data_IF_941954110999
#
_entry.id   IF_941954110999
#
_cell.length_a   1.000
_cell.length_b   1.000
_cell.length_c   1.000
_cell.angle_alpha   90.00
_cell.angle_beta   90.00
_cell.angle_gamma   90.00
#
_symmetry.space_group_name_H-M   'P 1'
#
loop_
_entity.id
_entity.type
_entity.pdbx_description
1 polymer ?
#
# COMPACT_ATOMS: atom_id res chain seq x y z
N UNK A 1 -15.16 -2.82 5.38
CA UNK A 1 -13.99 -3.47 5.79
C UNK A 1 -13.63 -4.08 7.45
N UNK A 2 -13.77 -4.65 7.34
CA UNK A 2 -14.06 -5.49 8.71
C UNK A 2 -11.90 -5.17 8.79
N UNK A 3 -11.29 -4.70 9.92
CA UNK A 3 -9.84 -4.46 10.18
C UNK A 3 -9.66 -5.06 11.04
N UNK A 4 -10.22 -5.94 11.17
CA UNK A 4 -9.24 -7.52 12.41
C UNK A 4 -9.93 -9.10 12.21
N UNK A 5 -9.26 -9.59 13.16
CA UNK A 5 -9.89 -10.79 13.33
C UNK A 5 -11.32 -11.02 13.82
N UNK A 6 -11.78 -12.07 12.94
CA UNK A 6 -13.48 -12.23 13.51
C UNK A 6 -13.53 -13.47 14.91
N UNK A 7 -14.66 -13.05 15.70
CA UNK A 7 -15.23 -13.33 16.66
C UNK A 7 -14.60 -15.04 16.65
N UNK A 8 -14.76 -15.67 15.19
CA UNK A 8 -15.13 -17.42 15.35
C UNK A 8 -13.00 -17.50 15.25
N UNK A 9 -12.74 -16.25 14.60
CA UNK A 9 -10.65 -16.45 14.50
C UNK A 9 -10.44 -16.12 15.55
N UNK A 10 -10.83 -15.56 16.44
CA UNK A 10 -10.43 -15.23 17.83
C UNK A 10 -10.15 -16.41 18.70
N UNK A 11 -11.51 -16.99 18.34
CA UNK A 11 -11.51 -17.99 19.31
C UNK A 11 -10.79 -19.49 19.07
N UNK A 12 -10.74 -19.42 17.48
CA UNK A 12 -9.78 -20.71 16.92
C UNK A 12 -8.10 -20.24 17.48
N UNK A 13 -7.66 -19.20 17.87
CA UNK A 13 -6.52 -18.33 18.13
C UNK A 13 -6.22 -18.41 19.96
N UNK A 14 -7.22 -18.45 20.49
CA UNK A 14 -7.35 -18.56 21.80
C UNK A 14 -7.60 -20.50 22.35
N UNK A 15 -8.04 -20.74 21.96
CA UNK A 15 -8.06 -22.39 22.24
C UNK A 15 -6.36 -22.69 21.42
N UNK A 16 -5.55 -22.68 20.13
CA UNK A 16 -4.87 -22.85 20.33
C UNK A 16 -3.57 -21.95 21.06
N UNK A 17 -3.47 -21.17 21.63
CA UNK A 17 -3.03 -20.25 22.81
C UNK A 17 -2.84 -21.05 24.03
N UNK A 18 -4.08 -21.98 24.57
CA UNK A 18 -4.00 -22.96 25.40
C UNK A 18 -3.16 -24.28 25.47
N UNK A 19 -2.99 -24.87 23.95
CA UNK A 19 -2.10 -25.48 23.92
C UNK A 19 -0.60 -25.09 23.73
N UNK A 20 0.07 -26.71 24.57
CA UNK A 20 2.02 -26.20 24.43
C UNK A 20 2.15 -25.67 23.00
N UNK A 21 3.33 -25.06 23.05
CA UNK A 21 4.02 -24.26 21.99
C UNK A 21 4.05 -25.56 20.45
N UNK A 22 4.41 -26.70 20.98
CA UNK A 22 4.95 -27.69 20.33
C UNK A 22 4.32 -28.58 19.90
N UNK A 23 2.73 -28.55 20.38
CA UNK A 23 1.69 -29.58 20.29
C UNK A 23 1.19 -29.57 18.76
N UNK A 24 0.94 -29.84 17.96
CA UNK A 24 0.21 -29.97 16.78
C UNK A 24 -1.37 -30.29 16.89
N UNK A 25 -2.31 -29.53 17.13
CA UNK A 25 -3.79 -29.82 17.70
C UNK A 25 -4.47 -30.82 16.46
N UNK A 26 -5.06 -31.51 16.22
CA UNK A 26 -5.95 -32.31 15.88
C UNK A 26 -7.20 -31.13 15.02
N UNK A 27 -7.51 -31.16 13.78
CA UNK A 27 -8.78 -30.05 13.42
C UNK A 27 -9.92 -30.53 13.70
N UNK A 28 -9.87 -32.03 14.05
CA UNK A 28 -11.10 -32.06 15.14
C UNK A 28 -11.23 -32.02 16.05
N UNK A 29 -10.60 -31.81 16.88
CA UNK A 29 -10.61 -31.28 18.65
C UNK A 29 -10.54 -30.12 18.21
N UNK A 30 -10.04 -29.23 17.73
CA UNK A 30 -10.04 -27.80 17.37
C UNK A 30 -11.49 -27.45 17.14
N UNK A 31 -12.26 -28.05 16.27
CA UNK A 31 -13.61 -28.11 15.95
C UNK A 31 -14.63 -28.47 17.33
N UNK A 32 -14.78 -29.45 18.07
CA UNK A 32 -14.98 -29.47 19.21
C UNK A 32 -14.55 -28.40 20.08
N UNK A 33 -13.07 -27.97 20.55
CA UNK A 33 -12.53 -26.91 21.45
C UNK A 33 -13.41 -25.25 21.05
N UNK A 34 -13.76 -25.15 19.95
CA UNK A 34 -14.04 -23.92 19.57
C UNK A 34 -14.97 -23.49 19.44
N UNK A 35 -16.48 -24.98 19.57
CA UNK A 35 -18.03 -24.66 18.90
C UNK A 35 -18.38 -23.92 18.40
N UNK A 36 -19.70 -24.66 18.04
CA UNK A 36 -20.41 -23.99 17.03
C UNK A 36 -19.99 -24.39 15.18
N UNK A 37 -20.86 -23.73 14.65
CA UNK A 37 -20.93 -24.23 13.10
C UNK A 37 -19.52 -25.00 12.60
N UNK A 38 -19.76 -25.80 11.94
CA UNK A 38 -18.70 -26.36 11.34
C UNK A 38 -18.00 -25.59 10.06
N UNK A 39 -18.71 -25.35 9.45
CA UNK A 39 -18.11 -24.39 8.38
C UNK A 39 -17.79 -23.16 8.59
N UNK A 40 -18.27 -22.27 9.38
CA UNK A 40 -17.68 -21.74 9.79
C UNK A 40 -16.33 -21.42 10.70
N UNK A 41 -16.12 -23.02 11.58
CA UNK A 41 -14.70 -22.80 12.08
C UNK A 41 -13.65 -23.74 10.62
N UNK A 42 -14.24 -24.58 10.17
CA UNK A 42 -13.44 -24.56 8.49
C UNK A 42 -12.78 -22.95 7.68
N UNK A 43 -14.35 -22.02 7.53
CA UNK A 43 -13.84 -21.07 7.10
C UNK A 43 -12.87 -19.74 7.73
N UNK A 44 -12.28 -20.11 8.93
CA UNK A 44 -11.59 -19.34 9.92
C UNK A 44 -10.20 -19.78 9.92
N UNK A 45 -10.28 -21.28 9.99
CA UNK A 45 -8.69 -21.88 10.02
C UNK A 45 -8.18 -21.64 8.64
N UNK A 46 -8.91 -21.76 7.64
CA UNK A 46 -8.49 -21.29 6.16
C UNK A 46 -7.88 -19.93 6.16
N UNK A 47 -8.65 -18.78 6.70
CA UNK A 47 -8.58 -17.84 6.79
C UNK A 47 -7.33 -17.09 7.29
N UNK A 48 -6.93 -18.14 8.37
CA UNK A 48 -5.97 -18.05 9.32
C UNK A 48 -4.78 -18.25 9.23
N UNK A 49 -4.70 -19.84 8.20
CA UNK A 49 -4.03 -20.09 7.89
C UNK A 49 -3.16 -19.28 6.31
N UNK A 50 -4.13 -18.78 5.64
CA UNK A 50 -3.98 -17.90 4.39
C UNK A 50 -3.12 -16.35 4.87
N UNK A 51 -3.32 -16.05 6.40
CA UNK A 51 -2.71 -14.72 7.14
C UNK A 51 -1.72 -15.35 7.40
N UNK A 52 -0.77 -16.53 7.68
CA UNK A 52 0.33 -17.36 7.98
C UNK A 52 0.05 -16.92 9.66
N UNK A 53 -1.26 -16.77 10.30
CA UNK A 53 -1.23 -17.03 12.29
C UNK A 53 -1.33 -18.39 12.28
N UNK A 54 -1.56 -19.81 11.44
CA UNK A 54 -1.46 -21.06 11.71
C UNK A 54 -1.24 -21.55 10.58
N UNK A 55 -0.25 -22.76 11.13
CA UNK A 55 0.11 -23.46 10.04
C UNK A 55 -0.34 -24.94 10.23
N UNK A 56 -1.11 -25.68 8.90
CA UNK A 56 -1.14 -26.33 8.70
C UNK A 56 -0.43 -27.74 8.45
N UNK A 57 -0.32 -29.21 8.97
CA UNK A 57 0.27 -29.99 9.17
C UNK A 57 -0.63 -30.86 8.73
N UNK A 58 0.10 -32.64 8.34
CA UNK A 58 -0.36 -33.39 7.96
C UNK A 58 0.52 -34.80 8.16
N UNK A 59 -0.27 -35.62 9.08
CA UNK A 59 0.50 -36.65 10.16
C UNK A 59 -0.29 -37.34 10.63
N UNK A 60 0.30 -38.83 9.50
CA UNK A 60 -0.95 -40.07 9.53
C UNK A 60 -2.05 -39.83 9.01
N UNK A 61 -2.51 -39.35 7.64
CA UNK A 61 -3.69 -38.83 7.22
C UNK A 61 -4.33 -37.90 7.79
N UNK A 62 -4.04 -37.37 9.80
CA UNK A 62 -4.88 -36.61 10.15
C UNK A 62 -4.30 -34.93 9.98
N UNK A 63 -5.06 -34.05 9.57
CA UNK A 63 -4.80 -32.88 9.65
C UNK A 63 -4.96 -32.22 10.95
N UNK A 64 -3.60 -31.60 11.23
CA UNK A 64 -3.50 -30.99 12.17
C UNK A 64 -2.98 -29.36 12.08
N UNK A 65 -3.10 -28.80 13.28
CA UNK A 65 -3.01 -27.20 13.34
C UNK A 65 -2.49 -26.71 14.58
N UNK A 66 -0.97 -25.57 14.13
CA UNK A 66 -0.60 -25.43 15.23
C UNK A 66 -0.28 -23.33 15.08
N UNK A 67 -0.47 -22.66 15.87
CA UNK A 67 -0.24 -21.39 15.98
C UNK A 67 1.26 -21.19 15.66
N UNK A 68 1.38 -19.79 14.95
CA UNK A 68 2.78 -19.47 14.37
C UNK A 68 3.37 -18.51 15.30
N UNK A 69 4.32 -17.89 15.19
CA UNK A 69 5.00 -17.02 16.08
C UNK A 69 4.02 -15.39 15.76
N UNK A 70 3.63 -15.28 14.63
CA UNK A 70 2.61 -14.51 13.80
C UNK A 70 1.16 -14.45 14.93
N UNK A 71 1.01 -15.99 14.79
CA UNK A 71 -0.29 -16.05 15.78
C UNK A 71 -0.48 -16.07 16.97
N UNK A 72 0.88 -16.00 17.69
CA UNK A 72 1.20 -15.62 19.09
C UNK A 72 1.20 -13.74 19.61
N UNK A 73 1.48 -13.21 18.22
CA UNK A 73 1.22 -11.53 18.61
C UNK A 73 0.22 -11.14 18.79
N UNK A 74 -0.89 -11.78 17.52
CA UNK A 74 -2.22 -11.39 17.19
C UNK A 74 -3.41 -11.84 18.34
N UNK A 75 -2.93 -12.94 19.16
CA UNK A 75 -3.75 -13.49 20.28
C UNK A 75 -3.46 -12.36 21.63
N UNK A 76 -2.54 -11.17 21.61
CA UNK A 76 -2.13 -10.81 22.58
C UNK A 76 -3.83 -9.74 23.14
N UNK A 77 -4.23 -9.93 24.42
CA UNK A 77 -5.37 -8.90 24.58
C UNK A 77 -4.37 -7.40 24.23
N UNK A 78 -5.39 -6.78 23.92
CA UNK A 78 -5.07 -5.26 24.51
C UNK A 78 -4.85 -4.98 25.72
N UNK A 79 -3.78 -4.55 26.30
CA UNK A 79 -3.50 -4.22 27.48
C UNK A 79 -4.85 -3.64 28.37
N UNK A 80 -4.82 -4.13 29.44
CA UNK A 80 -5.77 -3.99 30.41
C UNK A 80 -5.88 -2.41 30.70
N UNK A 81 -6.80 -1.44 30.63
CA UNK A 81 -6.64 0.11 31.01
C UNK A 81 -6.28 -0.05 32.51
N UNK A 82 -4.53 0.13 32.87
CA UNK A 82 -4.64 0.48 34.10
C UNK A 82 -5.11 1.30 34.58
N UNK A 83 -5.32 1.50 35.77
CA UNK A 83 -5.64 2.47 36.69
C UNK A 83 -5.18 4.25 36.77
N UNK A 84 -6.13 5.16 36.73
CA UNK A 84 -5.56 6.45 36.66
C UNK A 84 -4.12 6.72 36.10
N UNK A 85 -3.94 7.75 34.86
CA UNK A 85 -2.47 7.74 34.60
C UNK A 85 -2.29 8.82 35.52
N UNK A 86 -0.92 8.66 36.04
CA UNK A 86 -0.56 9.55 36.71
C UNK A 86 -0.34 10.95 36.26
N UNK A 87 -0.54 11.48 37.28
CA UNK A 87 -0.86 13.40 37.00
C UNK A 87 0.30 13.69 35.89
N UNK A 88 1.74 13.33 36.15
CA UNK A 88 2.32 13.45 35.28
C UNK A 88 2.19 13.06 33.70
N UNK A 89 1.36 11.79 33.20
CA UNK A 89 0.59 11.57 32.46
C UNK A 89 -0.44 12.10 31.58
N UNK A 90 -1.78 13.06 32.63
CA UNK A 90 -1.96 13.72 32.59
C UNK A 90 -1.52 15.13 32.23
N UNK A 91 -0.63 15.64 32.66
CA UNK A 91 -0.24 16.94 31.81
C UNK A 91 0.28 16.32 30.94
N UNK A 92 1.03 15.36 30.54
CA UNK A 92 1.69 15.37 28.86
C UNK A 92 0.72 15.21 27.77
N UNK A 93 -0.38 14.23 28.42
CA UNK A 93 -1.81 14.49 27.43
C UNK A 93 -2.24 15.73 26.87
N UNK A 94 -2.58 16.41 28.38
CA UNK A 94 -3.25 17.79 27.84
C UNK A 94 -2.22 18.88 26.56
N UNK A 95 -0.65 18.74 27.36
CA UNK A 95 0.26 19.30 26.36
C UNK A 95 0.21 18.64 25.11
N UNK A 96 0.05 17.36 24.53
CA UNK A 96 0.19 17.19 23.05
C UNK A 96 -1.67 17.32 22.80
N UNK A 97 -2.42 17.57 23.44
CA UNK A 97 -3.79 17.75 23.11
C UNK A 97 -3.81 19.39 22.78
N UNK A 98 -3.63 20.22 22.98
CA UNK A 98 -2.91 21.19 22.54
C UNK A 98 -1.96 21.62 21.16
N UNK A 99 -1.20 20.41 21.08
CA UNK A 99 -0.40 20.66 20.32
C UNK A 99 -1.08 19.86 19.32
N UNK A 100 -2.00 19.46 19.25
CA UNK A 100 -3.00 18.37 18.49
C UNK A 100 -3.74 19.49 17.90
N UNK A 101 -4.56 20.42 18.99
CA UNK A 101 -5.09 21.20 18.65
C UNK A 101 -4.62 22.76 17.51
N UNK A 102 -3.29 22.70 17.89
CA UNK A 102 -2.36 23.73 17.16
C UNK A 102 -1.91 23.04 15.54
N UNK A 103 -2.16 21.77 15.58
CA UNK A 103 -1.93 21.55 14.39
C UNK A 103 -2.86 21.32 13.67
N UNK A 104 -4.04 21.10 14.15
CA UNK A 104 -5.24 20.97 13.26
C UNK A 104 -5.60 22.57 13.10
N UNK A 105 -5.42 23.64 14.13
CA UNK A 105 -5.69 24.81 13.33
C UNK A 105 -4.58 25.54 11.97
N UNK A 106 -3.36 25.00 12.45
CA UNK A 106 -2.44 24.96 11.29
C UNK A 106 -3.15 24.16 9.99
N UNK A 107 -3.18 22.85 10.18
CA UNK A 107 -3.93 22.03 8.92
C UNK A 107 -4.85 22.72 8.43
N UNK A 108 -5.96 23.37 9.46
CA UNK A 108 -7.01 23.94 8.92
C UNK A 108 -6.94 25.45 7.87
N UNK A 109 -5.77 26.30 8.08
CA UNK A 109 -5.21 27.83 7.78
C UNK A 109 -4.68 26.79 6.37
N UNK A 110 -3.76 26.11 6.13
CA UNK A 110 -3.47 25.08 5.45
C UNK A 110 -4.36 24.80 4.30
N UNK A 111 -5.51 24.11 4.69
CA UNK A 111 -6.55 23.93 3.54
C UNK A 111 -7.64 25.24 3.68
N UNK A 112 -7.14 26.02 3.65
CA UNK A 112 -7.94 27.62 3.85
C UNK A 112 -6.96 28.12 3.36
N UNK A 113 -5.87 28.69 3.00
CA UNK A 113 -4.74 28.39 2.35
C UNK A 113 -4.76 28.26 1.10
N UNK A 114 -4.99 26.69 0.52
CA UNK A 114 -4.58 26.25 -0.38
C UNK A 114 -6.41 26.35 -1.05
N UNK A 115 -7.34 26.42 -0.21
CA UNK A 115 -8.98 26.52 -1.06
C UNK A 115 -8.78 28.13 -1.69
N UNK A 116 -8.44 28.97 -1.11
CA UNK A 116 -8.08 30.49 -1.83
C UNK A 116 -7.12 30.32 -3.15
N UNK A 117 -6.09 29.11 -2.99
CA UNK A 117 -5.00 29.18 -3.41
C UNK A 117 -5.96 28.54 -4.79
N UNK A 118 -6.34 27.38 -5.19
CA UNK A 118 -7.21 26.80 -5.68
C UNK A 118 -8.56 27.44 -6.49
N UNK A 119 -9.07 29.01 -6.16
CA UNK A 119 -9.96 29.06 -5.97
C UNK A 119 -9.06 30.65 -7.18
N UNK A 120 -8.19 31.15 -7.06
CA UNK A 120 -7.25 31.65 -7.69
C UNK A 120 -6.29 31.14 -9.01
N UNK A 121 -6.17 29.76 -8.78
CA UNK A 121 -5.23 28.79 -9.74
C UNK A 121 -6.30 28.31 -11.02
N UNK A 122 -5.68 28.35 -12.31
CA UNK A 122 -6.78 27.58 -13.75
C UNK A 122 -7.46 26.20 -12.54
N UNK A 123 -8.42 26.24 -13.72
CA UNK A 123 -9.54 25.15 -12.69
C UNK A 123 -9.15 23.95 -13.01
N UNK A 124 -8.47 22.96 -13.38
CA UNK A 124 -8.06 21.91 -13.54
C UNK A 124 -7.21 21.46 -12.01
N UNK A 125 -6.88 22.44 -10.98
CA UNK A 125 -6.53 21.96 -9.47
C UNK A 125 -6.96 21.79 -8.69
N UNK A 126 -8.47 21.13 -8.76
CA UNK A 126 -9.39 20.69 -7.90
C UNK A 126 -9.85 18.93 -7.89
N UNK A 127 -8.80 18.21 -8.25
CA UNK A 127 -8.90 16.97 -8.63
C UNK A 127 -8.09 15.82 -7.43
N UNK A 128 -9.09 15.85 -5.75
CA UNK A 128 -8.51 14.95 -5.19
C UNK A 128 -9.04 13.28 -5.21
N UNK A 129 -8.34 12.47 -5.62
CA UNK A 129 -7.60 11.27 -6.52
C UNK A 129 -8.56 10.63 -5.77
N UNK A 130 -9.42 10.57 -6.45
CA UNK A 130 -10.90 9.15 -6.16
C UNK A 130 -10.24 7.70 -5.98
N UNK A 131 -10.09 7.08 -4.74
CA UNK A 131 -9.57 5.35 -4.49
C UNK A 131 -10.34 4.83 -5.31
N UNK A 132 -9.53 5.16 -6.81
CA UNK A 132 -10.15 3.52 -7.27
C UNK A 132 -9.13 2.08 -7.17
N UNK A 133 -9.89 1.25 -6.62
CA UNK A 133 -8.78 -0.09 -6.06
C UNK A 133 -7.60 -0.12 -6.95
N UNK A 134 -6.55 -0.08 -6.36
CA UNK A 134 -5.14 -0.23 -7.15
C UNK A 134 -4.89 -1.86 -8.37
N UNK A 135 -5.28 -1.38 -9.34
CA UNK A 135 -4.63 -2.34 -10.16
C UNK A 135 -3.31 -2.66 -10.03
N UNK A 136 -2.26 -3.32 -10.41
CA UNK A 136 -0.94 -3.33 -10.43
C UNK A 136 -0.90 -2.93 -11.89
N UNK A 137 0.25 -1.33 -12.09
CA UNK A 137 0.30 -0.92 -13.21
C UNK A 137 0.71 -1.82 -14.25
N UNK A 138 0.15 -1.88 -15.74
CA UNK A 138 -0.10 -2.17 -16.94
C UNK A 138 1.61 -2.35 -17.23
N UNK A 139 1.62 -3.46 -18.80
CA UNK A 139 3.22 -3.12 -19.38
C UNK A 139 4.43 -1.92 -19.59
N UNK A 140 2.85 -1.05 -20.42
CA UNK A 140 3.19 0.29 -20.96
C UNK A 140 4.12 1.23 -19.78
N UNK A 141 2.40 1.11 -18.67
CA UNK A 141 3.11 1.93 -17.33
C UNK A 141 3.80 1.37 -16.46
N UNK A 142 4.38 0.42 -16.81
CA UNK A 142 5.61 0.22 -15.70
C UNK A 142 6.95 0.46 -16.80
N UNK A 143 6.99 0.54 -18.06
CA UNK A 143 7.73 0.82 -18.90
C UNK A 143 8.37 2.66 -18.88
N UNK A 144 7.01 3.22 -18.67
CA UNK A 144 6.71 4.55 -18.08
C UNK A 144 7.90 5.06 -16.96
N UNK A 145 7.48 4.15 -15.84
CA UNK A 145 7.98 4.58 -14.35
C UNK A 145 9.17 3.92 -14.66
N UNK A 146 9.67 2.61 -15.50
CA UNK A 146 11.44 2.54 -15.67
C UNK A 146 11.77 3.76 -15.61
N UNK A 147 11.86 4.13 -17.11
CA UNK A 147 12.05 5.24 -17.73
C UNK A 147 12.26 6.59 -17.42
N UNK A 148 10.94 7.17 -16.30
CA UNK A 148 11.29 8.02 -15.92
C UNK A 148 12.48 8.17 -14.31
N UNK A 149 12.47 6.98 -13.66
CA UNK A 149 13.24 6.10 -12.52
C UNK A 149 14.89 6.23 -13.07
N UNK A 150 14.86 5.90 -14.06
CA UNK A 150 16.26 5.29 -14.84
C UNK A 150 16.71 6.32 -15.42
N UNK A 151 16.26 7.47 -16.06
CA UNK A 151 16.70 8.65 -17.11
C UNK A 151 16.19 10.14 -16.51
N UNK A 152 15.29 10.26 -15.72
CA UNK A 152 15.11 11.24 -14.81
C UNK A 152 16.39 11.79 -13.96
N UNK A 153 17.16 12.82 -15.12
CA UNK A 153 18.42 13.63 -13.86
C UNK A 153 18.40 14.53 -14.09
N UNK A 154 17.78 15.81 -12.99
CA UNK A 154 17.35 14.87 -11.65
C UNK A 154 15.62 14.49 -11.73
N UNK A 155 15.73 13.92 -10.87
CA UNK A 155 14.39 12.87 -11.14
C UNK A 155 12.87 13.76 -10.64
N UNK A 156 13.77 15.23 -9.83
CA UNK A 156 12.32 16.46 -9.54
C UNK A 156 12.17 17.27 -11.13
N UNK A 157 13.03 16.97 -11.92
CA UNK A 157 13.04 18.02 -13.14
C UNK A 157 12.12 17.17 -14.27
N UNK A 158 12.09 15.89 -14.16
CA UNK A 158 11.15 14.86 -15.00
C UNK A 158 11.47 14.63 -16.42
N UNK A 159 10.92 14.23 -17.08
CA UNK A 159 11.15 14.18 -18.28
C UNK A 159 10.29 14.97 -19.45
N UNK A 160 10.42 15.16 -20.99
CA UNK A 160 9.73 15.57 -21.72
C UNK A 160 8.43 14.63 -21.96
N UNK A 161 7.10 15.07 -21.61
CA UNK A 161 5.90 14.35 -22.27
C UNK A 161 5.91 13.63 -24.08
N UNK A 162 6.85 14.56 -24.64
CA UNK A 162 6.87 14.02 -25.85
C UNK A 162 7.92 13.20 -26.40
N UNK A 163 8.92 13.05 -25.47
CA UNK A 163 10.13 12.07 -25.19
C UNK A 163 9.82 11.08 -24.74
N UNK A 164 9.37 10.95 -23.29
CA UNK A 164 8.45 9.85 -23.09
C UNK A 164 7.63 8.98 -23.85
N UNK A 165 7.35 9.59 -24.71
CA UNK A 165 5.72 8.95 -25.52
C UNK A 165 6.94 8.17 -26.75
N UNK A 166 7.83 8.80 -26.89
CA UNK A 166 8.96 8.24 -28.11
C UNK A 166 9.62 7.03 -27.99
N UNK A 167 10.32 6.99 -26.73
CA UNK A 167 10.93 6.03 -25.86
C UNK A 167 9.92 5.09 -25.92
N UNK A 168 8.27 4.98 -25.08
CA UNK A 168 7.99 4.08 -24.90
C UNK A 168 7.26 3.15 -25.90
N UNK A 169 6.77 4.05 -27.09
CA UNK A 169 6.53 3.54 -28.10
C UNK A 169 8.11 2.57 -29.18
N UNK A 170 8.92 3.88 -28.90
CA UNK A 170 9.63 2.47 -29.35
C UNK A 170 10.20 1.11 -28.90
N UNK A 171 10.19 0.97 -27.48
CA UNK A 171 10.87 -0.16 -26.52
C UNK A 171 9.38 -1.24 -26.72
N UNK A 172 8.41 -0.88 -26.57
CA UNK A 172 7.25 -1.67 -26.46
C UNK A 172 6.47 -2.10 -28.03
N UNK A 173 7.07 -1.87 -28.89
CA UNK A 173 6.06 -1.55 -30.40
C UNK A 173 4.53 -0.53 -30.00
N UNK A 174 4.20 0.23 -28.94
CA UNK A 174 2.31 0.42 -28.45
C UNK A 174 2.13 1.50 -29.43
N UNK A 175 0.85 1.40 -29.73
CA UNK A 175 0.07 2.72 -30.43
C UNK A 175 0.15 4.04 -29.31
N UNK A 176 0.23 5.27 -29.80
CA UNK A 176 0.04 6.30 -29.12
C UNK A 176 -1.05 6.74 -28.55
N UNK A 177 -2.25 5.75 -28.42
CA UNK A 177 -3.61 5.98 -27.74
C UNK A 177 -3.23 5.30 -26.49
N UNK A 178 -2.12 4.05 -26.70
CA UNK A 178 -2.28 3.04 -25.41
C UNK A 178 -1.17 4.09 -24.58
N UNK A 179 -0.04 4.78 -25.18
CA UNK A 179 0.48 5.37 -23.87
C UNK A 179 0.24 6.57 -23.14
N UNK A 180 -0.69 7.19 -24.71
CA UNK A 180 -1.75 8.59 -23.64
C UNK A 180 -2.55 7.99 -22.86
N UNK A 181 -3.30 6.79 -22.90
CA UNK A 181 -4.13 6.36 -21.57
C UNK A 181 -3.48 5.87 -20.34
N UNK A 182 -2.40 5.42 -20.48
CA UNK A 182 -1.26 4.80 -19.54
C UNK A 182 -0.51 5.77 -18.76
N UNK A 183 -0.27 6.99 -19.52
CA UNK A 183 -0.13 8.18 -19.05
C UNK A 183 -1.25 8.64 -17.87
N UNK A 184 -2.00 8.95 -18.52
CA UNK A 184 -3.16 9.52 -18.13
C UNK A 184 -4.07 8.54 -16.72
N UNK A 185 -3.66 7.60 -16.52
CA UNK A 185 -4.14 6.64 -15.93
C UNK A 185 -3.11 6.43 -14.34
N UNK A 186 -1.80 6.77 -14.96
CA UNK A 186 -0.49 7.01 -14.03
C UNK A 186 -0.62 8.10 -12.74
N UNK A 187 -1.33 9.38 -14.08
CA UNK A 187 -1.79 10.71 -13.11
C UNK A 187 -2.70 10.70 -12.53
N UNK A 188 -3.97 10.06 -13.21
CA UNK A 188 -5.44 10.22 -12.42
C UNK A 188 -5.76 9.56 -11.62
N UNK A 189 -5.52 8.52 -11.93
CA UNK A 189 -6.04 6.94 -11.02
C UNK A 189 -5.01 6.40 -10.35
N UNK A 190 -3.83 6.50 -10.34
CA UNK A 190 -2.40 6.08 -8.86
C UNK A 190 -1.65 7.24 -8.38
N UNK A 191 -1.90 7.78 -9.13
CA UNK A 191 -0.91 9.15 -8.40
C UNK A 191 0.69 9.05 -8.47
N UNK A 192 0.86 8.22 -9.74
CA UNK A 192 2.49 7.55 -9.60
C UNK A 192 3.58 8.44 -10.37
N UNK A 193 2.86 9.39 -11.13
CA UNK A 193 3.47 10.67 -11.69
C UNK A 193 2.95 11.66 -11.67
N UNK A 194 3.39 12.65 -12.15
CA UNK A 194 3.46 14.49 -11.61
C UNK A 194 3.57 14.96 -13.04
N UNK A 195 2.54 16.34 -13.35
CA UNK A 195 3.19 16.89 -14.54
C UNK A 195 3.60 18.10 -13.64
N UNK A 196 4.74 18.95 -14.39
CA UNK A 196 5.66 19.80 -14.29
C UNK A 196 4.27 21.02 -14.56
N UNK A 197 4.70 22.35 -14.05
CA UNK A 197 3.65 23.55 -14.00
C UNK A 197 3.67 24.28 -14.97
N UNK A 198 4.35 24.17 -16.00
CA UNK A 198 4.19 24.21 -17.58
C UNK A 198 3.50 23.35 -18.54
N UNK A 199 3.34 22.29 -17.70
CA UNK A 199 2.13 21.31 -18.39
C UNK A 199 3.41 19.97 -19.21
N UNK A 200 4.13 20.62 -19.71
CA UNK A 200 5.25 19.77 -20.69
C UNK A 200 6.39 18.40 -20.82
N UNK A 201 6.58 18.81 -18.93
CA UNK A 201 7.10 17.00 -18.56
C UNK A 201 6.47 16.59 -17.40
N UNK A 202 6.86 15.39 -17.45
CA UNK A 202 6.15 14.41 -16.58
C UNK A 202 7.65 13.84 -15.32
N UNK A 203 7.14 13.86 -14.12
CA UNK A 203 8.17 13.24 -13.11
C UNK A 203 7.60 12.24 -12.19
N UNK A 204 8.12 11.46 -11.69
CA UNK A 204 7.76 10.65 -10.47
C UNK A 204 7.30 11.31 -9.33
N UNK A 205 5.96 11.20 -8.79
CA UNK A 205 5.57 11.37 -7.56
C UNK A 205 6.47 11.12 -6.57
N UNK A 206 6.73 11.79 -5.77
CA UNK A 206 7.30 12.09 -4.04
C UNK A 206 7.53 10.40 -3.72
N UNK A 207 6.62 10.48 -3.17
CA UNK A 207 6.21 8.99 -3.13
C UNK A 207 6.44 7.59 -3.75
N UNK A 208 6.22 8.03 -4.96
CA UNK A 208 6.41 6.70 -5.87
C UNK A 208 8.05 6.67 -5.83
N UNK A 209 8.85 7.97 -6.11
CA UNK A 209 10.07 7.86 -6.13
C UNK A 209 11.07 7.08 -5.27
N UNK A 210 10.38 7.57 -4.01
CA UNK A 210 10.80 7.24 -2.38
C UNK A 210 10.52 5.12 -2.36
N UNK A 211 9.27 4.87 -2.63
CA UNK A 211 9.32 3.52 -3.14
C UNK A 211 10.09 2.74 -3.84
N UNK A 212 10.48 3.53 -5.41
CA UNK A 212 11.07 2.91 -5.92
C UNK A 212 13.10 2.84 -5.50
N UNK A 213 13.36 4.01 -4.88
CA UNK A 213 14.49 3.64 -4.23
C UNK A 213 14.91 2.37 -2.90
N UNK A 214 12.85 1.65 -2.52
CA UNK A 214 13.65 0.31 -2.17
C UNK A 214 13.06 -0.61 -3.07
N UNK A 215 12.26 -0.58 -4.09
CA UNK A 215 11.95 -1.53 -5.60
C UNK A 215 11.97 -1.03 -6.14
N UNK A 216 13.12 -0.80 -7.32
CA UNK A 216 13.28 -0.65 -8.65
C UNK A 216 11.84 -0.79 -9.60
N UNK A 217 11.77 -0.02 -10.37
CA UNK A 217 10.64 -0.33 -11.42
C UNK A 217 11.54 -1.50 -12.33
N UNK A 218 10.66 -2.74 -12.38
CA UNK A 218 11.09 -3.90 -13.31
C UNK A 218 10.49 -3.34 -14.74
N UNK A 219 10.45 -2.98 -15.89
CA UNK A 219 9.96 -2.96 -16.91
C UNK A 219 10.03 -3.86 -17.55
N UNK A 220 8.69 -4.33 -18.34
CA UNK A 220 8.51 -6.51 -18.92
C UNK A 220 9.61 -6.65 -20.08
N UNK A 221 9.88 -5.29 -20.67
CA UNK A 221 10.91 -5.51 -21.50
C UNK A 221 12.49 -4.78 -21.52
N UNK A 222 13.24 -5.21 -21.81
CA UNK A 222 14.84 -4.84 -21.37
C UNK A 222 14.81 -3.47 -22.05
N UNK A 223 14.55 -2.05 -21.38
CA UNK A 223 15.30 -0.59 -21.73
C UNK A 223 16.64 -0.88 -22.22
N UNK A 224 16.84 -0.34 -24.12
CA UNK A 224 17.71 0.04 -24.47
C UNK A 224 18.35 1.20 -24.06
N UNK A 225 19.23 1.47 -23.29
CA UNK A 225 19.67 2.46 -22.95
C UNK A 225 19.95 3.49 -23.49
N UNK A 226 20.95 2.99 -24.79
CA UNK A 226 21.88 4.13 -25.58
C UNK A 226 20.51 4.46 -26.58
N UNK A 227 19.85 3.64 -27.04
CA UNK A 227 18.26 4.15 -27.87
C UNK A 227 18.09 4.78 -26.98
N UNK A 228 17.51 4.86 -25.46
CA UNK A 228 16.52 5.56 -25.02
C UNK A 228 17.54 6.94 -24.71
N UNK A 229 18.61 7.38 -24.51
CA UNK A 229 19.20 8.24 -24.40
C UNK A 229 19.09 9.23 -25.55
N UNK A 230 19.53 8.30 -26.62
CA UNK A 230 19.38 9.14 -28.04
C UNK A 230 18.47 9.93 -28.41
N UNK A 231 17.23 9.36 -27.98
CA UNK A 231 15.75 10.17 -28.12
C UNK A 231 15.75 10.98 -26.95
N UNK A 232 16.07 10.58 -25.85
CA UNK A 232 15.72 11.80 -25.04
C UNK A 232 16.75 13.11 -25.38
N UNK A 233 18.02 12.89 -25.85
CA UNK A 233 18.77 13.63 -26.43
C UNK A 233 18.03 14.86 -27.58
N UNK A 234 17.11 13.88 -28.10
CA UNK A 234 16.50 15.06 -29.22
C UNK A 234 15.26 15.86 -29.07
N UNK A 235 15.22 15.60 -27.70
CA UNK A 235 14.40 16.46 -27.04
C UNK A 235 14.64 17.77 -25.75
#
# INVERSE_FOLDING_TARGET
MSRGLGATQRRVLAVLKGTSADEDLPVVELKSRVGGDRSNTRRAVLALASRGLIKETTVGGERRVRRTFWGALASSPPPEPEEDPPDTLKALKAKWAEEARERAAKKELAREKARLEALEGPFWYGYAPRVVRHRHPGPTQRTILAVLWGFADPLDSGLPIPAVKAVVRDSLGTDRSNVRRAIRSLLLLTGQIEVSEDGERIRLAERTAFWFCMFPPISPEPIDEERTRAILRAY
#
